data_IF_628920518174
#
_entry.id   IF_628920518174
#
_cell.length_a   1.000
_cell.length_b   1.000
_cell.length_c   1.000
_cell.angle_alpha   90.00
_cell.angle_beta   90.00
_cell.angle_gamma   90.00
#
_symmetry.space_group_name_H-M   'P 1'
#
loop_
_entity.id
_entity.type
_entity.pdbx_description
1 polymer ?
#
# COMPACT_ATOMS: atom_id res chain seq x y z
N UNK A 1 17.29 -40.61 -5.82
CA UNK A 1 16.64 -39.21 -6.56
C UNK A 1 18.31 -38.80 -7.08
N UNK A 2 19.61 -38.34 -6.82
CA UNK A 2 20.36 -37.91 -7.33
C UNK A 2 20.93 -38.70 -8.81
N UNK A 3 20.67 -40.10 -8.78
CA UNK A 3 21.27 -40.78 -9.78
C UNK A 3 20.25 -40.76 -10.54
N UNK A 4 18.82 -40.78 -10.49
CA UNK A 4 17.64 -40.98 -11.30
C UNK A 4 18.09 -40.13 -12.40
N UNK A 5 18.44 -38.59 -11.80
CA UNK A 5 18.29 -37.52 -12.17
C UNK A 5 19.33 -37.51 -13.08
N UNK A 6 20.69 -37.98 -13.13
CA UNK A 6 21.64 -37.98 -13.58
C UNK A 6 21.63 -38.66 -15.20
N UNK A 7 20.53 -40.11 -14.91
CA UNK A 7 20.49 -41.09 -15.72
C UNK A 7 19.33 -40.28 -16.95
N UNK A 8 18.14 -39.64 -16.32
CA UNK A 8 17.34 -38.88 -17.10
C UNK A 8 17.86 -37.70 -17.87
N UNK A 9 18.81 -37.33 -17.72
CA UNK A 9 19.71 -36.21 -18.05
C UNK A 9 20.44 -36.29 -19.13
N UNK A 10 21.37 -37.49 -19.51
CA UNK A 10 21.45 -38.31 -20.21
C UNK A 10 21.22 -38.86 -21.45
N UNK A 11 19.82 -39.06 -20.90
CA UNK A 11 18.73 -39.75 -22.18
C UNK A 11 18.00 -38.67 -23.01
N UNK A 12 18.23 -37.28 -22.85
CA UNK A 12 17.64 -36.23 -23.46
C UNK A 12 18.64 -35.17 -23.73
N UNK A 13 18.47 -35.14 -25.50
CA UNK A 13 19.11 -34.36 -26.19
C UNK A 13 18.72 -32.99 -26.20
N UNK A 14 19.70 -31.97 -25.38
CA UNK A 14 19.38 -30.14 -25.51
C UNK A 14 19.18 -29.60 -23.94
N UNK A 15 18.52 -28.84 -24.01
CA UNK A 15 18.25 -27.71 -22.91
C UNK A 15 16.55 -28.37 -22.70
N UNK A 16 16.44 -28.77 -21.03
CA UNK A 16 15.60 -28.85 -20.27
C UNK A 16 14.34 -27.65 -20.53
N UNK A 17 13.30 -28.27 -21.05
CA UNK A 17 12.39 -26.63 -21.31
C UNK A 17 11.09 -27.00 -20.31
N UNK A 18 10.58 -26.01 -19.48
CA UNK A 18 9.60 -26.62 -18.37
C UNK A 18 8.48 -25.53 -18.79
N UNK A 19 6.93 -26.06 -18.82
CA UNK A 19 5.83 -25.20 -18.64
C UNK A 19 6.05 -24.46 -17.78
N UNK A 20 5.10 -23.61 -17.57
CA UNK A 20 4.56 -22.64 -16.06
C UNK A 20 4.04 -23.54 -15.64
N UNK A 21 2.95 -24.46 -15.57
CA UNK A 21 2.78 -25.27 -14.77
C UNK A 21 3.96 -26.32 -13.72
N UNK A 22 4.48 -27.35 -14.46
CA UNK A 22 5.87 -27.39 -14.04
C UNK A 22 6.98 -26.45 -13.39
N UNK A 23 6.80 -25.23 -13.54
CA UNK A 23 7.43 -24.07 -12.63
C UNK A 23 7.41 -23.92 -11.67
N UNK A 24 5.86 -23.62 -11.55
CA UNK A 24 4.55 -23.89 -10.29
C UNK A 24 5.34 -24.77 -9.60
N UNK A 25 4.83 -26.28 -9.61
CA UNK A 25 5.40 -27.65 -9.32
C UNK A 25 6.38 -27.64 -8.73
N UNK A 26 7.76 -26.79 -9.32
CA UNK A 26 8.98 -27.23 -9.01
C UNK A 26 8.69 -26.38 -7.78
N UNK A 27 8.52 -25.10 -7.76
CA UNK A 27 8.65 -24.22 -7.08
C UNK A 27 8.28 -24.50 -5.80
N UNK A 28 6.91 -25.23 -5.91
CA UNK A 28 6.18 -25.52 -4.62
C UNK A 28 6.85 -26.28 -4.12
N UNK A 29 7.12 -27.52 -4.58
CA UNK A 29 7.68 -28.57 -4.22
C UNK A 29 9.25 -28.03 -3.49
N UNK A 30 10.16 -27.13 -4.15
CA UNK A 30 10.96 -26.78 -3.73
C UNK A 30 11.33 -26.03 -2.25
N UNK A 31 10.32 -25.24 -2.65
CA UNK A 31 10.68 -23.86 -1.54
C UNK A 31 9.61 -24.67 -0.05
N UNK A 32 8.67 -25.80 -0.14
CA UNK A 32 8.59 -26.69 0.91
C UNK A 32 9.60 -26.98 1.88
N UNK A 33 10.72 -27.57 0.87
CA UNK A 33 12.35 -28.16 1.56
C UNK A 33 13.23 -27.12 2.17
N UNK A 34 12.87 -26.03 1.74
CA UNK A 34 13.44 -24.94 2.53
C UNK A 34 14.93 -25.26 1.33
N UNK A 35 15.68 -23.93 1.99
CA UNK A 35 16.58 -23.42 1.02
C UNK A 35 18.05 -23.98 0.89
N UNK A 36 18.36 -24.57 2.20
CA UNK A 36 19.46 -26.04 2.46
C UNK A 36 19.15 -27.38 1.72
N UNK A 37 18.02 -27.86 1.71
CA UNK A 37 17.88 -28.59 1.47
C UNK A 37 17.50 -28.85 0.00
N UNK A 38 17.28 -27.70 -0.77
CA UNK A 38 17.30 -27.03 -1.89
C UNK A 38 18.21 -27.52 -2.98
N UNK A 39 19.45 -26.93 -2.41
CA UNK A 39 20.73 -27.00 -2.60
C UNK A 39 21.02 -28.22 -3.11
N UNK A 40 21.21 -29.32 -1.90
CA UNK A 40 20.99 -31.04 -1.80
C UNK A 40 21.12 -31.77 -2.40
N UNK A 41 19.73 -31.23 -2.71
CA UNK A 41 18.53 -32.35 -3.50
C UNK A 41 17.94 -31.83 -4.95
N UNK A 42 17.91 -30.66 -5.04
CA UNK A 42 17.51 -30.28 -6.59
C UNK A 42 18.93 -30.01 -7.64
N UNK A 43 18.97 -31.40 -8.57
CA UNK A 43 19.99 -31.30 -9.40
C UNK A 43 19.71 -30.71 -10.67
N UNK A 44 18.23 -30.92 -10.50
CA UNK A 44 17.88 -30.50 -12.21
C UNK A 44 17.50 -29.22 -12.66
N UNK A 45 17.19 -28.29 -11.75
CA UNK A 45 17.37 -26.20 -12.05
C UNK A 45 18.28 -26.28 -10.80
N UNK A 46 19.27 -24.90 -11.09
CA UNK A 46 19.54 -24.04 -9.74
C UNK A 46 18.64 -23.51 -8.91
N UNK A 47 18.96 -23.99 -7.25
CA UNK A 47 18.07 -23.11 -6.68
C UNK A 47 17.43 -21.72 -6.86
N UNK A 48 18.47 -20.38 -7.33
CA UNK A 48 18.31 -19.52 -7.65
C UNK A 48 17.16 -19.34 -8.91
N UNK A 49 17.21 -20.63 -10.06
CA UNK A 49 16.29 -20.06 -10.69
C UNK A 49 14.97 -20.39 -10.71
N UNK A 50 14.73 -21.25 -9.82
CA UNK A 50 13.36 -21.87 -8.96
C UNK A 50 12.75 -20.25 -7.92
N UNK A 51 13.58 -19.43 -7.32
CA UNK A 51 13.40 -18.41 -6.63
C UNK A 51 13.07 -17.19 -7.86
N UNK A 52 13.69 -17.20 -8.79
CA UNK A 52 13.83 -16.22 -9.74
C UNK A 52 11.88 -16.81 -10.55
N UNK A 53 11.97 -17.37 -10.61
CA UNK A 53 10.16 -18.04 -11.13
C UNK A 53 9.35 -17.82 -10.03
N UNK A 54 9.54 -17.89 -8.87
CA UNK A 54 8.62 -17.80 -7.65
C UNK A 54 8.84 -16.05 -7.56
N UNK A 55 9.44 -15.21 -7.79
CA UNK A 55 9.45 -13.89 -7.89
C UNK A 55 8.72 -13.33 -8.79
N UNK A 56 9.03 -13.87 -10.56
CA UNK A 56 8.08 -13.27 -11.29
C UNK A 56 7.01 -13.70 -11.36
N UNK A 57 6.45 -14.66 -10.59
CA UNK A 57 5.02 -15.21 -10.37
C UNK A 57 4.00 -14.46 -9.26
N UNK A 58 4.89 -13.82 -8.32
CA UNK A 58 4.97 -12.84 -7.03
C UNK A 58 3.99 -11.59 -7.97
N UNK A 59 5.02 -11.16 -9.08
CA UNK A 59 4.87 -10.07 -10.07
C UNK A 59 3.97 -10.25 -10.63
N UNK A 60 3.81 -11.04 -11.30
CA UNK A 60 2.44 -11.13 -12.25
C UNK A 60 0.77 -11.27 -11.37
N UNK A 61 1.18 -11.93 -9.84
CA UNK A 61 -0.17 -11.99 -9.51
C UNK A 61 -0.48 -10.61 -8.53
N UNK A 62 0.29 -9.90 -8.42
CA UNK A 62 0.79 -8.83 -8.35
C UNK A 62 0.62 -7.26 -9.76
N UNK A 63 0.56 -7.81 -10.68
CA UNK A 63 0.52 -6.96 -11.97
C UNK A 63 -1.08 -7.09 -12.18
N UNK A 64 -1.24 -5.29 -11.80
CA UNK A 64 -2.86 -4.90 -11.98
C UNK A 64 -3.18 -4.58 -13.34
N UNK A 65 -1.93 -4.58 -14.35
CA UNK A 65 -1.56 -3.42 -15.14
C UNK A 65 -2.91 -3.79 -16.23
N UNK A 66 -3.72 -5.12 -16.87
CA UNK A 66 -4.90 -5.32 -16.97
C UNK A 66 -6.35 -4.54 -16.88
N UNK A 67 -6.25 -4.63 -15.38
CA UNK A 67 -6.94 -3.67 -14.88
C UNK A 67 -6.64 -2.44 -15.47
N UNK A 68 -5.91 -1.63 -15.40
CA UNK A 68 -5.06 -0.55 -15.89
C UNK A 68 -5.39 -0.42 -17.33
N UNK A 69 -5.76 -1.25 -18.04
CA UNK A 69 -6.20 -0.97 -19.68
C UNK A 69 -7.66 0.42 -19.35
N UNK A 70 -6.68 1.39 -19.55
CA UNK A 70 -7.87 2.69 -19.45
C UNK A 70 -8.76 2.40 -20.49
N UNK A 71 -9.96 2.03 -19.71
CA UNK A 71 -11.63 2.54 -19.70
C UNK A 71 -11.44 3.48 -20.87
N UNK A 72 -12.26 4.24 -21.64
CA UNK A 72 -12.38 5.66 -21.71
C UNK A 72 -12.37 6.09 -20.78
N UNK A 73 -11.58 7.69 -20.28
CA UNK A 73 -11.99 8.51 -19.19
C UNK A 73 -13.31 8.78 -19.39
N UNK A 74 -14.04 9.43 -18.11
CA UNK A 74 -15.33 10.13 -18.49
C UNK A 74 -15.09 11.21 -19.49
N UNK A 75 -15.90 11.35 -20.00
CA UNK A 75 -16.70 12.52 -21.47
C UNK A 75 -16.30 13.58 -20.65
N UNK A 76 -15.16 14.58 -21.23
CA UNK A 76 -14.81 15.97 -20.79
C UNK A 76 -16.28 17.01 -20.06
N UNK A 77 -15.75 17.76 -19.42
CA UNK A 77 -17.12 18.86 -19.11
C UNK A 77 -16.94 19.45 -20.86
N UNK A 78 -18.23 20.06 -21.05
CA UNK A 78 -18.00 21.20 -22.17
C UNK A 78 -17.30 22.14 -21.97
N UNK A 79 -16.89 22.54 -23.17
CA UNK A 79 -16.04 23.69 -23.19
C UNK A 79 -16.61 25.07 -22.70
N UNK A 80 -17.90 25.10 -23.11
CA UNK A 80 -18.94 26.19 -22.61
C UNK A 80 -18.97 26.36 -21.04
N UNK A 81 -19.68 25.17 -20.08
CA UNK A 81 -19.34 25.02 -19.33
C UNK A 81 -18.09 25.06 -17.91
N UNK A 82 -17.21 24.67 -18.93
CA UNK A 82 -16.08 25.14 -18.48
C UNK A 82 -15.18 26.92 -18.25
N UNK A 83 -15.76 27.13 -19.24
CA UNK A 83 -15.64 28.78 -19.56
C UNK A 83 -16.18 29.35 -18.30
N UNK A 84 -17.70 29.34 -18.33
CA UNK A 84 -18.52 29.67 -17.40
C UNK A 84 -17.83 29.38 -15.72
N UNK A 85 -17.13 28.18 -15.67
CA UNK A 85 -16.18 27.60 -14.22
C UNK A 85 -15.31 28.74 -14.21
N UNK A 86 -14.88 29.08 -15.09
CA UNK A 86 -13.29 29.62 -15.09
C UNK A 86 -13.47 31.68 -14.80
N UNK A 87 -14.91 31.65 -15.51
CA UNK A 87 -15.47 33.41 -15.47
C UNK A 87 -15.76 33.17 -13.78
N UNK A 88 -16.26 32.46 -13.47
CA UNK A 88 -17.32 32.76 -12.07
C UNK A 88 -15.89 32.50 -10.75
N UNK A 89 -15.07 31.69 -11.32
CA UNK A 89 -13.99 31.72 -9.85
C UNK A 89 -12.82 32.74 -10.47
N UNK A 90 -13.13 33.98 -11.49
CA UNK A 90 -12.18 34.96 -11.85
C UNK A 90 -12.82 36.24 -10.70
N UNK A 91 -14.43 36.37 -11.33
CA UNK A 91 -15.06 37.12 -11.00
C UNK A 91 -15.37 37.48 -9.47
N UNK A 92 -15.11 36.35 -8.71
CA UNK A 92 -15.62 36.18 -7.23
C UNK A 92 -14.47 35.22 -6.46
N UNK A 93 -14.73 35.36 -5.49
CA UNK A 93 -13.58 35.29 -4.21
C UNK A 93 -14.28 33.77 -4.26
N UNK A 94 -15.02 32.96 -4.75
CA UNK A 94 -16.01 31.69 -4.40
C UNK A 94 -15.09 30.18 -4.22
N UNK A 95 -15.30 29.76 -3.57
CA UNK A 95 -15.14 28.52 -3.22
C UNK A 95 -16.10 27.41 -4.06
N UNK A 96 -15.01 25.81 -4.34
CA UNK A 96 -15.81 24.90 -5.21
C UNK A 96 -17.01 24.46 -5.31
N UNK A 97 -17.66 24.66 -3.82
CA UNK A 97 -18.53 24.42 -3.38
C UNK A 97 -20.34 25.43 -3.96
N UNK A 98 -19.76 26.97 -3.44
CA UNK A 98 -20.54 27.95 -4.40
C UNK A 98 -20.17 27.87 -5.88
N UNK A 99 -19.29 27.80 -6.19
CA UNK A 99 -19.53 28.04 -7.73
C UNK A 99 -20.37 26.34 -8.54
N UNK A 100 -20.18 25.31 -7.76
CA UNK A 100 -21.14 24.46 -8.11
C UNK A 100 -22.43 24.41 -7.85
N UNK A 101 -22.99 25.72 -6.24
CA UNK A 101 -24.18 25.63 -6.15
C UNK A 101 -25.01 26.73 -7.20
N UNK A 102 -24.04 27.94 -7.31
CA UNK A 102 -24.53 28.55 -8.86
C UNK A 102 -24.98 28.14 -10.05
N UNK A 103 -24.09 27.28 -10.67
CA UNK A 103 -23.65 26.69 -11.98
C UNK A 103 -25.36 25.39 -11.58
N UNK A 104 -25.89 24.97 -10.25
CA UNK A 104 -26.84 23.85 -10.08
C UNK A 104 -28.08 25.05 -10.71
N UNK A 105 -28.13 26.32 -9.91
CA UNK A 105 -29.11 27.52 -10.26
C UNK A 105 -29.40 27.25 -11.78
N UNK A 106 -28.13 27.14 -12.51
CA UNK A 106 -28.17 27.70 -13.87
C UNK A 106 -28.91 26.38 -14.55
N UNK A 107 -29.36 25.43 -13.56
CA UNK A 107 -29.52 23.33 -14.69
C UNK A 107 -28.64 22.80 -14.76
N UNK A 108 -27.01 23.40 -14.28
CA UNK A 108 -25.50 22.54 -14.66
C UNK A 108 -25.54 21.56 -13.47
N UNK A 109 -25.60 20.43 -13.49
CA UNK A 109 -25.20 19.79 -12.66
C UNK A 109 -23.81 18.84 -12.88
N UNK A 110 -23.12 19.57 -12.14
CA UNK A 110 -21.86 19.34 -11.83
C UNK A 110 -21.17 18.92 -10.39
N UNK A 111 -20.30 18.03 -9.83
CA UNK A 111 -19.84 17.93 -8.87
C UNK A 111 -18.59 18.99 -8.97
N UNK A 112 -18.22 18.93 -7.06
CA UNK A 112 -17.60 19.81 -6.67
C UNK A 112 -16.09 19.38 -7.06
N UNK A 113 -15.75 18.57 -7.31
CA UNK A 113 -14.74 17.77 -7.90
C UNK A 113 -14.13 17.85 -9.40
N UNK A 114 -15.66 18.35 -10.58
CA UNK A 114 -15.50 18.57 -11.61
C UNK A 114 -14.83 20.17 -11.37
N UNK A 115 -15.34 21.20 -10.88
CA UNK A 115 -15.44 22.39 -10.61
C UNK A 115 -13.90 22.28 -9.99
N UNK A 116 -12.88 21.82 -9.21
CA UNK A 116 -12.20 22.07 -8.85
C UNK A 116 -10.77 21.23 -10.07
N UNK A 117 -11.12 20.19 -10.84
CA UNK A 117 -10.51 19.68 -11.47
C UNK A 117 -10.38 20.61 -13.29
N UNK A 118 -11.19 21.70 -13.24
CA UNK A 118 -11.61 22.81 -14.63
C UNK A 118 -10.80 23.82 -13.81
N UNK A 119 -10.50 24.46 -12.66
CA UNK A 119 -9.78 25.43 -12.11
C UNK A 119 -7.92 25.03 -12.06
N UNK A 120 -8.45 23.66 -11.54
CA UNK A 120 -6.68 23.40 -11.61
C UNK A 120 -6.11 23.32 -12.78
N UNK A 121 -6.58 22.67 -13.96
CA UNK A 121 -6.45 22.87 -15.37
C UNK A 121 -5.77 23.66 -16.10
N UNK A 122 -7.02 25.32 -15.81
CA UNK A 122 -6.72 26.28 -16.30
C UNK A 122 -6.21 27.14 -15.51
N UNK A 123 -4.90 26.48 -14.61
CA UNK A 123 -3.99 27.40 -14.01
C UNK A 123 -4.60 28.65 -12.55
N UNK A 124 -6.28 28.49 -12.54
CA UNK A 124 -6.98 29.02 -11.40
C UNK A 124 -6.45 28.59 -9.79
N UNK A 125 -6.06 29.13 -9.00
CA UNK A 125 -6.08 29.15 -7.43
C UNK A 125 -7.16 28.65 -7.35
N UNK A 126 -7.61 27.69 -6.20
CA UNK A 126 -8.81 27.87 -5.10
C UNK A 126 -8.26 28.73 -4.78
N UNK A 127 -10.39 29.56 -4.38
CA UNK A 127 -10.78 30.60 -3.74
C UNK A 127 -9.16 30.95 -2.26
N UNK A 128 -9.50 32.18 -2.51
CA UNK A 128 -8.36 33.05 -1.55
C UNK A 128 -8.37 32.66 -0.03
N UNK A 129 -9.45 32.35 0.50
CA UNK A 129 -9.98 32.17 1.96
C UNK A 129 -9.61 30.76 2.54
N UNK A 130 -8.29 29.87 1.47
CA UNK A 130 -7.98 28.76 2.19
C UNK A 130 -6.23 29.49 2.49
N UNK A 131 -6.57 30.35 3.30
CA UNK A 131 -5.13 30.56 4.24
C UNK A 131 -4.81 29.47 5.22
N UNK A 132 -5.01 28.33 4.62
CA UNK A 132 -4.01 26.62 5.29
C UNK A 132 -3.02 26.56 4.74
N UNK A 133 -1.79 25.85 5.49
CA UNK A 133 -0.90 25.55 5.37
C UNK A 133 -1.58 24.43 3.54
N UNK A 134 -0.38 24.63 3.11
CA UNK A 134 -0.05 23.30 2.04
C UNK A 134 0.48 21.70 2.73
N UNK A 135 0.02 20.96 2.15
CA UNK A 135 0.01 20.03 2.69
C UNK A 135 1.44 19.35 3.29
N UNK A 136 2.11 19.82 2.09
CA UNK A 136 3.92 19.97 2.35
C UNK A 136 4.42 20.45 3.29
N UNK A 137 3.49 22.00 3.64
CA UNK A 137 4.17 22.46 4.77
C UNK A 137 3.55 21.98 6.14
N UNK A 138 2.68 21.55 6.14
CA UNK A 138 1.51 20.45 7.05
C UNK A 138 2.75 19.87 8.09
N UNK A 139 3.21 18.49 6.78
CA UNK A 139 3.82 17.64 6.92
C UNK A 139 5.31 18.56 7.69
N UNK A 140 5.97 19.06 6.76
CA UNK A 140 6.98 19.84 7.20
C UNK A 140 6.69 20.11 8.90
N UNK A 141 6.06 20.57 9.24
CA UNK A 141 6.04 21.39 10.49
C UNK A 141 5.34 20.15 11.70
N UNK A 142 4.87 18.85 11.58
CA UNK A 142 3.80 18.36 12.36
C UNK A 142 4.70 16.72 12.04
N UNK A 143 5.52 16.80 11.06
CA UNK A 143 5.62 14.95 10.91
C UNK A 143 6.27 14.66 11.77
N UNK A 144 7.06 15.57 12.52
CA UNK A 144 8.18 14.67 13.89
C UNK A 144 6.96 14.05 14.99
N UNK A 145 5.91 14.66 14.73
CA UNK A 145 5.10 13.76 16.05
C UNK A 145 4.33 12.74 15.58
N UNK A 146 4.28 12.64 14.15
CA UNK A 146 3.54 11.55 13.93
C UNK A 146 4.04 9.95 13.70
N UNK A 147 3.55 8.81 14.08
CA UNK A 147 3.45 7.64 13.61
C UNK A 147 2.69 7.14 12.73
N UNK A 148 3.19 6.23 11.55
CA UNK A 148 2.27 5.58 11.10
C UNK A 148 2.66 4.36 10.85
N UNK A 149 0.76 3.30 11.51
CA UNK A 149 1.12 1.76 11.37
C UNK A 149 0.32 1.55 10.10
N UNK A 150 0.89 0.41 9.68
CA UNK A 150 0.30 -0.42 8.37
C UNK A 150 0.35 -1.65 8.49
N UNK A 151 -0.22 -3.09 7.88
CA UNK A 151 0.20 -4.29 7.71
C UNK A 151 -0.19 -4.42 6.05
N UNK A 152 1.08 -4.87 5.65
CA UNK A 152 1.49 -5.46 4.75
C UNK A 152 1.49 -7.19 4.51
N UNK A 153 0.66 -7.88 3.51
CA UNK A 153 1.21 -9.28 3.39
C UNK A 153 1.67 -9.74 2.23
N UNK A 154 2.63 -10.67 3.09
CA UNK A 154 3.65 -11.53 2.22
C UNK A 154 3.20 -12.76 1.98
N UNK A 155 3.05 -13.49 0.85
CA UNK A 155 2.92 -14.94 0.81
C UNK A 155 4.65 -15.73 1.06
N UNK A 156 5.07 -16.64 2.25
CA UNK A 156 5.74 -16.65 2.49
C UNK A 156 5.65 -18.66 2.48
N UNK A 157 6.22 -19.27 2.06
CA UNK A 157 6.81 -21.02 2.05
C UNK A 157 7.73 -20.70 2.97
N UNK A 158 6.50 -21.84 3.89
CA UNK A 158 6.95 -22.61 5.37
C UNK A 158 7.04 -24.19 4.72
N UNK A 159 7.49 -24.70 5.91
CA UNK A 159 8.17 -26.31 5.49
C UNK A 159 7.39 -26.99 4.45
N UNK A 160 6.36 -26.77 4.58
CA UNK A 160 4.79 -27.58 3.86
C UNK A 160 4.13 -26.68 2.81
N UNK A 161 3.76 -25.51 3.31
CA UNK A 161 2.88 -24.84 2.93
C UNK A 161 2.75 -23.63 2.49
N UNK A 162 2.42 -23.30 1.16
CA UNK A 162 2.49 -21.33 1.23
C UNK A 162 1.50 -20.90 2.18
N UNK A 163 2.20 -19.87 3.11
CA UNK A 163 1.21 -19.33 4.20
C UNK A 163 1.51 -17.81 3.43
N UNK A 164 0.39 -17.02 4.51
CA UNK A 164 0.54 -15.90 4.18
C UNK A 164 0.98 -15.15 5.71
N UNK A 165 2.00 -14.75 5.16
CA UNK A 165 2.80 -13.65 6.76
C UNK A 165 2.21 -12.07 6.62
N UNK A 166 1.54 -11.31 7.80
CA UNK A 166 1.20 -10.34 7.52
C UNK A 166 2.57 -9.82 8.88
N UNK A 167 2.87 -8.25 8.17
CA UNK A 167 3.75 -7.72 8.78
C UNK A 167 3.17 -6.36 9.22
N UNK A 168 3.56 -6.13 10.65
CA UNK A 168 2.89 -5.18 10.91
C UNK A 168 4.18 -4.22 11.07
N UNK A 169 3.88 -2.82 10.84
CA UNK A 169 5.21 -2.30 10.82
C UNK A 169 4.93 -0.61 11.49
N UNK A 170 5.79 0.06 12.13
CA UNK A 170 5.41 1.30 12.38
C UNK A 170 6.33 2.49 11.83
N UNK A 171 6.11 3.63 10.91
CA UNK A 171 7.33 4.51 10.84
C UNK A 171 6.72 5.49 11.29
N UNK A 172 7.72 6.54 11.66
CA UNK A 172 8.29 7.91 12.03
C UNK A 172 7.99 8.64 10.78
N UNK A 173 6.91 9.34 10.88
CA UNK A 173 6.52 10.25 9.39
C UNK A 173 7.93 11.20 8.69
N UNK A 174 8.28 11.87 9.57
CA UNK A 174 9.17 13.53 9.46
C UNK A 174 10.59 12.18 8.95
N UNK A 175 11.66 11.40 9.64
CA UNK A 175 12.46 10.54 9.41
C UNK A 175 12.34 9.57 8.24
N UNK A 176 11.04 9.30 8.02
CA UNK A 176 10.78 7.75 6.93
C UNK A 176 11.31 6.74 7.73
N UNK A 177 11.62 6.60 8.91
CA UNK A 177 12.38 5.05 9.38
C UNK A 177 11.50 4.40 9.64
N UNK A 178 11.61 3.08 9.96
CA UNK A 178 10.58 2.18 10.41
C UNK A 178 11.24 2.04 11.83
N UNK A 179 10.28 2.06 12.69
CA UNK A 179 10.82 1.77 14.09
C UNK A 179 10.39 1.00 14.77
N UNK A 180 9.38 -0.35 14.01
CA UNK A 180 9.04 -1.34 14.85
C UNK A 180 8.55 -2.28 13.69
N UNK A 181 9.22 -3.28 13.63
CA UNK A 181 8.48 -4.51 12.68
C UNK A 181 8.18 -6.20 13.21
N UNK A 182 7.16 -6.42 13.06
CA UNK A 182 7.01 -7.69 13.31
C UNK A 182 6.14 -8.47 12.66
N UNK A 183 6.63 -9.59 12.29
CA UNK A 183 5.29 -10.71 11.35
C UNK A 183 4.61 -11.72 11.82
N UNK A 184 3.25 -11.90 11.44
CA UNK A 184 2.72 -13.47 12.23
C UNK A 184 2.10 -13.77 11.09
N UNK A 185 1.88 -15.34 11.27
CA UNK A 185 0.75 -15.85 10.08
C UNK A 185 -0.99 -16.25 10.82
N UNK A 186 -0.48 -15.35 11.71
CA UNK A 186 -2.38 -15.50 12.48
C UNK A 186 -2.67 -13.70 13.72
N UNK A 187 -3.26 -12.75 13.03
CA UNK A 187 -2.87 -11.30 13.19
C UNK A 187 -4.45 -11.34 13.79
N UNK A 188 -4.35 -10.79 14.97
CA UNK A 188 -5.37 -10.59 15.78
C UNK A 188 -5.55 -9.51 16.21
N UNK A 189 -6.76 -8.86 16.86
CA UNK A 189 -6.55 -7.60 17.72
C UNK A 189 -5.36 -7.95 19.21
N UNK A 190 -5.63 -9.04 19.95
CA UNK A 190 -4.17 -8.78 20.68
C UNK A 190 -3.25 -8.69 20.68
N UNK A 191 -2.73 -9.63 19.62
CA UNK A 191 -1.42 -9.69 19.34
C UNK A 191 -1.25 -8.50 18.53
N UNK A 192 -2.08 -7.41 17.74
CA UNK A 192 -1.57 -5.89 17.13
C UNK A 192 -1.56 -4.98 18.85
N UNK A 193 -2.27 -5.37 19.63
CA UNK A 193 -2.39 -4.71 20.73
C UNK A 193 -1.02 -4.77 21.75
N UNK A 194 -0.29 -6.06 21.55
CA UNK A 194 1.25 -5.98 22.08
C UNK A 194 1.98 -5.63 21.08
N UNK A 195 2.21 -5.84 19.93
CA UNK A 195 2.68 -5.14 19.16
C UNK A 195 2.84 -3.10 19.02
N UNK A 196 1.99 -2.94 19.16
CA UNK A 196 1.91 -1.24 19.76
C UNK A 196 2.77 -1.21 20.93
N UNK A 197 2.30 -1.92 22.28
CA UNK A 197 3.31 -1.99 22.96
C UNK A 197 4.77 -1.57 23.07
N UNK A 198 5.13 -2.64 22.28
CA UNK A 198 6.60 -2.81 21.72
C UNK A 198 7.11 -1.53 20.98
N UNK A 199 6.35 -1.23 19.82
CA UNK A 199 6.78 0.15 19.11
C UNK A 199 7.09 0.95 19.64
N UNK A 200 6.08 1.67 20.66
CA UNK A 200 6.07 2.53 21.81
C UNK A 200 7.55 2.14 22.53
N UNK A 201 7.45 1.30 23.23
CA UNK A 201 9.29 0.77 23.19
C UNK A 201 10.70 1.24 22.83
N UNK A 202 10.56 0.93 21.63
CA UNK A 202 11.43 1.22 20.25
C UNK A 202 11.72 2.84 20.23
N UNK A 203 10.57 3.60 20.31
CA UNK A 203 10.59 5.24 20.47
C UNK A 203 11.23 5.89 20.91
N UNK A 204 10.44 5.10 22.70
CA UNK A 204 11.60 5.59 24.19
C UNK A 204 13.52 5.15 23.29
N UNK A 205 13.68 4.32 22.58
CA UNK A 205 15.22 4.04 22.28
C UNK A 205 15.52 4.62 21.36
N UNK A 206 14.71 5.24 19.97
CA UNK A 206 15.44 5.93 18.93
C UNK A 206 15.14 8.04 19.48
N UNK A 207 14.45 8.00 20.90
CA UNK A 207 14.37 9.24 21.08
C UNK A 207 13.34 9.88 20.31
N UNK A 208 12.30 9.46 19.98
CA UNK A 208 10.87 9.78 19.02
C UNK A 208 10.03 10.20 19.91
N UNK A 209 9.46 11.12 20.34
CA UNK A 209 8.19 11.26 20.95
C UNK A 209 6.57 12.01 20.62
N UNK A 210 6.00 10.63 19.81
CA UNK A 210 5.09 10.32 19.57
C UNK A 210 4.11 11.33 19.94
N UNK A 211 3.09 12.27 19.51
CA UNK A 211 1.94 12.88 19.96
C UNK A 211 0.69 12.19 18.82
N UNK A 212 1.01 11.74 17.74
CA UNK A 212 -0.60 11.08 17.10
C UNK A 212 0.26 9.71 16.34
N UNK A 213 -0.68 8.74 16.72
CA UNK A 213 -0.31 7.40 16.13
C UNK A 213 -1.96 7.20 15.16
N UNK A 214 -1.48 7.34 13.58
CA UNK A 214 -2.03 7.16 12.75
C UNK A 214 -2.03 5.49 12.18
N UNK A 215 -3.30 4.70 11.94
CA UNK A 215 -3.73 3.81 11.62
C UNK A 215 -4.95 3.95 10.59
N UNK A 216 -5.35 2.75 9.69
CA UNK A 216 -5.95 2.31 9.00
C UNK A 216 -7.19 2.35 9.81
N UNK A 217 -8.13 1.23 9.12
CA UNK A 217 -9.77 1.22 9.48
C UNK A 217 -9.61 -0.57 9.58
N UNK A 218 -8.58 -1.23 9.43
CA UNK A 218 -8.14 -2.72 9.14
C UNK A 218 -8.74 -3.23 10.81
N UNK A 219 -9.63 -4.39 10.44
CA UNK A 219 -10.22 -5.09 11.68
C UNK A 219 -9.32 -5.59 12.80
N UNK A 220 -7.81 -5.75 12.79
CA UNK A 220 -7.16 -5.97 14.15
C UNK A 220 -6.54 -4.56 14.78
N UNK A 221 -7.52 -3.63 14.21
CA UNK A 221 -7.13 -1.94 15.42
C UNK A 221 -8.22 -2.28 15.92
N UNK A 222 -8.26 -2.93 17.13
CA UNK A 222 -9.79 -3.17 17.99
C UNK A 222 -9.81 -1.77 19.04
N UNK A 223 -10.93 -1.26 19.64
CA UNK A 223 -11.32 -0.72 20.29
C UNK A 223 -9.65 -0.44 21.91
N UNK A 224 -9.98 -1.57 21.93
CA UNK A 224 -8.50 -2.37 23.17
C UNK A 224 -7.22 -1.59 22.65
N UNK A 225 -7.24 -1.21 21.47
CA UNK A 225 -6.06 -1.17 20.92
C UNK A 225 -5.64 0.54 20.92
N UNK A 226 -6.97 1.13 20.84
CA UNK A 226 -6.64 2.89 20.84
C UNK A 226 -6.60 3.39 22.54
N UNK A 227 -7.34 2.32 23.28
CA UNK A 227 -7.54 3.16 24.37
C UNK A 227 -5.88 2.87 24.58
N UNK A 228 -5.32 1.40 24.46
CA UNK A 228 -3.84 1.42 25.12
C UNK A 228 -3.43 2.84 24.11
N UNK A 229 -3.21 3.29 23.12
CA UNK A 229 -2.07 4.38 22.75
C UNK A 229 -2.88 5.66 23.89
N UNK A 230 -4.12 5.69 23.83
CA UNK A 230 -4.71 7.06 24.70
C UNK A 230 -4.04 6.99 26.42
N UNK A 231 -3.99 5.72 26.84
CA UNK A 231 -2.98 5.59 27.99
C UNK A 231 -1.47 5.48 28.45
N UNK A 232 -1.01 5.51 26.83
CA UNK A 232 0.64 6.22 27.20
C UNK A 232 0.27 7.76 26.25
N UNK A 233 -0.47 7.93 26.48
CA UNK A 233 -0.37 9.78 26.25
C UNK A 233 -0.63 10.03 24.77
N UNK A 234 -0.59 8.54 23.85
CA UNK A 234 -0.76 8.89 22.36
C UNK A 234 -2.32 9.18 21.72
N UNK A 235 -2.26 10.31 20.63
CA UNK A 235 -3.91 10.37 20.53
C UNK A 235 -3.72 9.45 18.95
N UNK A 236 -4.60 8.07 18.74
CA UNK A 236 -4.85 7.42 17.63
C UNK A 236 -5.53 7.95 16.62
N UNK A 237 -5.33 8.11 15.71
CA UNK A 237 -5.83 9.30 14.54
C UNK A 237 -6.34 7.77 13.09
N UNK A 238 -7.55 7.94 12.90
CA UNK A 238 -7.89 6.64 11.90
C UNK A 238 -7.88 7.60 10.60
N UNK A 239 -7.52 6.50 9.37
CA UNK A 239 -7.86 7.33 8.28
C UNK A 239 -9.17 7.47 8.05
N UNK A 240 -9.83 8.39 7.33
CA UNK A 240 -10.78 8.28 6.56
C UNK A 240 -11.12 7.12 5.64
N UNK A 241 -12.71 6.80 5.37
CA UNK A 241 -12.97 5.70 4.99
C UNK A 241 -13.13 6.22 3.58
N UNK A 242 -12.16 5.38 2.56
CA UNK A 242 -12.53 5.76 1.14
C UNK A 242 -11.73 6.88 0.97
N UNK A 243 -10.38 7.39 1.12
CA UNK A 243 -9.67 8.47 0.46
C UNK A 243 -9.30 8.34 -1.14
#
# INVERSE_FOLDING_TARGET
LRLKNKILKSKIAGRICFTDDERRSLVDRALAMGHKLMESVVNIVKPATILAWQQRLEKEKWDYSEKRKRRPGRPRTPASVEALICQLARDNIWGYKKIQGELKKLGIEISKTTVANVLRRNGLPPSPDHQGLTWREFLSRHADVFLRADLLTKEIWTLKVLQRAFVFFVLHLRTRRILFVHATFSPNAEWLKQQARHALWECDEYGVEPRFFLHDNDRCYSEGFDILLKNTGLEPVRTPYQA
#
